data_IF_820574285170
#
_entry.id   IF_820574285170
#
_cell.length_a   1.000
_cell.length_b   1.000
_cell.length_c   1.000
_cell.angle_alpha   90.00
_cell.angle_beta   90.00
_cell.angle_gamma   90.00
#
_symmetry.space_group_name_H-M   'P 1'
#
loop_
_entity.id
_entity.type
_entity.pdbx_description
1 polymer ?
#
# COMPACT_ATOMS: atom_id res chain seq x y z
N UNK A 1 -33.67 17.26 1.72
CA UNK A 1 -32.01 16.45 1.13
C UNK A 1 -31.33 16.44 2.14
N UNK A 2 -31.13 15.34 2.76
CA UNK A 2 -29.26 15.26 3.25
C UNK A 2 -28.72 14.76 2.83
N UNK A 3 -27.29 15.23 1.83
CA UNK A 3 -26.35 15.30 1.52
C UNK A 3 -25.32 14.51 2.57
N UNK A 4 -25.45 13.59 2.56
CA UNK A 4 -24.10 12.08 3.50
C UNK A 4 -23.21 12.69 3.28
N UNK A 5 -22.32 13.65 4.20
CA UNK A 5 -20.99 13.43 4.57
C UNK A 5 -20.75 12.38 5.63
N UNK A 6 -20.62 11.22 4.64
CA UNK A 6 -19.57 10.21 5.78
C UNK A 6 -18.60 10.78 5.96
N UNK A 7 -17.91 11.45 6.96
CA UNK A 7 -16.66 11.75 7.53
C UNK A 7 -16.60 10.30 7.59
N UNK A 8 -15.26 9.92 6.82
CA UNK A 8 -14.43 8.38 6.95
C UNK A 8 -13.93 8.52 8.59
N UNK A 9 -13.89 7.47 9.38
CA UNK A 9 -13.37 7.71 11.08
C UNK A 9 -12.22 6.65 10.70
N UNK A 10 -11.17 6.97 11.45
CA UNK A 10 -10.14 6.17 11.07
C UNK A 10 -10.14 4.54 11.06
N UNK A 11 -11.14 4.14 12.44
CA UNK A 11 -10.89 2.89 11.60
C UNK A 11 -11.68 2.16 10.09
N UNK A 12 -12.38 3.21 9.56
CA UNK A 12 -12.79 3.01 8.30
C UNK A 12 -11.80 2.93 7.58
N UNK A 13 -10.85 3.85 7.47
CA UNK A 13 -9.50 3.93 7.25
C UNK A 13 -8.52 2.64 7.61
N UNK A 14 -8.37 2.18 8.27
CA UNK A 14 -7.71 0.90 8.84
C UNK A 14 -8.27 -0.20 8.04
N UNK A 15 -9.70 -0.24 8.13
CA UNK A 15 -10.75 -1.24 8.09
C UNK A 15 -10.42 -1.53 5.99
N UNK A 16 -10.48 -0.20 5.44
CA UNK A 16 -10.01 -0.35 3.95
C UNK A 16 -8.72 -0.38 3.52
N UNK A 17 -7.80 -0.37 4.68
CA UNK A 17 -6.40 -0.50 4.26
C UNK A 17 -5.96 -1.55 4.07
N UNK A 18 -6.93 -2.95 5.36
CA UNK A 18 -6.52 -4.51 5.84
C UNK A 18 -7.24 -4.65 4.23
N UNK A 19 -7.95 -4.75 3.87
CA UNK A 19 -8.67 -5.31 2.93
C UNK A 19 -7.74 -5.11 1.18
N UNK A 20 -7.34 -3.51 1.09
CA UNK A 20 -6.55 -3.09 -0.42
C UNK A 20 -4.95 -3.98 0.43
N UNK A 21 -4.39 -4.31 1.32
CA UNK A 21 -3.44 -5.00 1.36
C UNK A 21 -3.58 -6.13 1.01
N UNK A 22 -4.53 -7.03 1.71
CA UNK A 22 -5.11 -8.75 1.28
C UNK A 22 -5.39 -8.47 0.14
N UNK A 23 -6.27 -7.67 -0.48
CA UNK A 23 -6.15 -7.77 -2.22
C UNK A 23 -5.12 -7.53 -3.35
N UNK A 24 -3.61 -7.10 -2.41
CA UNK A 24 -2.29 -7.22 -3.29
C UNK A 24 -1.79 -8.62 -2.99
N UNK A 25 -1.82 -9.09 -1.83
CA UNK A 25 -1.59 -10.75 -0.92
C UNK A 25 -1.90 -11.61 -2.10
N UNK A 26 -3.40 -11.83 -2.71
CA UNK A 26 -4.26 -12.41 -2.90
C UNK A 26 -4.03 -12.74 -4.39
N UNK A 27 -3.81 -10.97 -5.12
CA UNK A 27 -3.57 -10.88 -6.51
C UNK A 27 -1.69 -11.32 -6.83
N UNK A 28 -1.02 -11.24 -5.60
CA UNK A 28 0.01 -11.96 -6.12
C UNK A 28 0.40 -13.04 -5.83
N UNK A 29 -0.30 -13.73 -4.90
CA UNK A 29 -0.49 -15.43 -4.74
C UNK A 29 -1.24 -15.83 -5.99
N UNK A 30 -2.10 -15.39 -6.38
CA UNK A 30 -2.88 -15.97 -7.87
C UNK A 30 -2.08 -15.99 -9.06
N UNK A 31 -0.96 -14.86 -9.00
CA UNK A 31 0.42 -14.69 -10.13
C UNK A 31 1.39 -15.65 -10.02
N UNK A 32 1.54 -15.97 -8.68
CA UNK A 32 2.91 -16.41 -8.51
C UNK A 32 2.55 -18.26 -7.99
N UNK A 33 1.18 -18.52 -7.64
CA UNK A 33 1.22 -19.53 -7.24
C UNK A 33 1.23 -19.46 -5.15
N UNK A 34 0.64 -20.23 -4.54
CA UNK A 34 0.67 -19.98 -2.81
C UNK A 34 0.98 -21.59 -2.78
N UNK A 35 2.22 -21.84 -2.32
CA UNK A 35 3.09 -20.93 -1.51
C UNK A 35 3.97 -20.61 -3.08
N UNK A 36 4.62 -18.73 -2.63
CA UNK A 36 5.01 -18.65 -3.71
C UNK A 36 6.65 -18.88 -3.79
N UNK A 37 6.53 -19.30 -5.28
CA UNK A 37 7.84 -20.41 -5.50
C UNK A 37 8.90 -19.32 -4.72
N UNK A 38 9.91 -19.76 -4.01
CA UNK A 38 11.46 -18.48 -3.34
C UNK A 38 12.26 -18.69 -4.71
N UNK A 39 12.33 -19.18 -5.87
CA UNK A 39 12.83 -18.66 -6.98
C UNK A 39 13.10 -17.06 -6.92
N UNK A 40 13.84 -16.42 -8.30
CA UNK A 40 14.52 -15.15 -8.36
C UNK A 40 13.43 -14.51 -8.85
N UNK A 41 13.23 -13.69 -8.25
CA UNK A 41 12.59 -12.04 -8.45
C UNK A 41 12.88 -12.01 -10.26
N UNK A 42 11.29 -11.62 -10.64
CA UNK A 42 11.18 -10.97 -11.89
C UNK A 42 11.65 -9.79 -12.07
N UNK A 43 11.95 -8.85 -13.13
CA UNK A 43 12.56 -8.11 -13.43
C UNK A 43 11.44 -6.80 -12.59
N UNK A 44 10.24 -6.63 -13.09
CA UNK A 44 9.23 -5.84 -12.59
C UNK A 44 9.30 -5.92 -10.92
N UNK A 45 9.46 -7.09 -10.39
CA UNK A 45 9.33 -7.23 -8.60
C UNK A 45 10.55 -6.73 -7.61
N UNK A 46 12.17 -6.64 -8.91
CA UNK A 46 13.06 -5.93 -8.65
C UNK A 46 13.09 -4.51 -9.01
N UNK A 47 12.15 -4.12 -9.85
CA UNK A 47 12.22 -2.75 -10.34
C UNK A 47 11.77 -1.84 -9.35
N UNK A 48 10.16 -2.58 -8.91
CA UNK A 48 8.93 -2.28 -8.05
C UNK A 48 9.76 -2.36 -6.00
N UNK A 49 10.75 -2.89 -5.99
CA UNK A 49 11.76 -3.12 -5.31
C UNK A 49 12.90 -1.69 -4.80
N UNK A 50 13.34 -1.96 -5.78
CA UNK A 50 14.58 -1.19 -6.19
C UNK A 50 14.20 0.13 -5.85
N UNK A 51 13.08 0.97 -6.65
CA UNK A 51 12.31 2.12 -6.78
C UNK A 51 11.87 2.47 -5.34
N UNK A 52 11.15 1.45 -4.29
CA UNK A 52 10.44 1.46 -3.31
C UNK A 52 11.39 1.21 -1.93
N UNK A 53 12.69 1.27 -1.48
CA UNK A 53 13.63 0.80 -1.32
C UNK A 53 13.99 2.70 -1.04
N UNK A 54 13.96 3.47 -0.10
CA UNK A 54 14.41 4.14 0.42
C UNK A 54 16.28 4.07 0.21
N UNK A 55 17.06 5.20 -0.78
CA UNK A 55 18.40 5.29 -0.81
C UNK A 55 18.80 5.09 0.61
N UNK A 56 19.72 4.29 1.09
CA UNK A 56 20.28 4.46 2.28
C UNK A 56 21.11 5.81 3.02
N UNK A 57 20.70 6.05 3.92
CA UNK A 57 21.05 7.45 5.06
C UNK A 57 20.04 8.46 4.30
N UNK A 58 18.70 8.39 3.91
CA UNK A 58 17.31 9.58 3.32
C UNK A 58 16.79 8.99 4.10
N UNK A 59 16.22 9.48 5.25
CA UNK A 59 15.41 9.63 6.22
C UNK A 59 14.14 10.13 5.20
N UNK A 60 13.15 9.10 5.69
CA UNK A 60 11.61 9.00 5.05
C UNK A 60 10.95 10.35 5.78
N UNK A 61 10.61 11.13 4.45
CA UNK A 61 9.95 12.43 5.01
C UNK A 61 9.23 12.24 5.90
N UNK A 62 9.05 13.29 6.85
CA UNK A 62 7.48 12.65 7.90
C UNK A 62 6.08 12.99 7.14
N UNK A 63 5.58 12.07 7.48
CA UNK A 63 3.99 12.14 6.83
C UNK A 63 3.63 13.86 6.56
N UNK A 64 3.45 13.97 5.45
CA UNK A 64 3.25 15.89 4.84
C UNK A 64 1.94 15.94 4.08
N UNK A 65 0.73 15.56 5.13
CA UNK A 65 -0.58 15.86 4.88
C UNK A 65 -1.20 16.60 5.54
N UNK A 66 -0.90 17.64 5.69
CA UNK A 66 -1.98 18.37 6.50
C UNK A 66 -2.66 19.27 5.74
N UNK A 67 -4.25 18.67 5.16
CA UNK A 67 -4.87 18.97 3.92
C UNK A 67 -4.88 20.60 4.48
N UNK A 68 -5.08 21.45 3.46
CA UNK A 68 -4.98 23.16 3.55
C UNK A 68 -6.07 23.17 4.49
N UNK A 69 -5.74 23.90 5.51
CA UNK A 69 -6.55 24.54 6.52
C UNK A 69 -7.62 26.29 6.32
N UNK A 70 -8.65 25.73 5.46
CA UNK A 70 -9.30 27.74 5.27
C UNK A 70 -9.16 28.24 6.31
#
# INVERSE_FOLDING_TARGET
MGIFRRTETASDAADRTTRILQGVEDAYAARTGDPVDGGPLDEFEQTVLGGAVAPPGVDYPPPGHGYPRR
#
